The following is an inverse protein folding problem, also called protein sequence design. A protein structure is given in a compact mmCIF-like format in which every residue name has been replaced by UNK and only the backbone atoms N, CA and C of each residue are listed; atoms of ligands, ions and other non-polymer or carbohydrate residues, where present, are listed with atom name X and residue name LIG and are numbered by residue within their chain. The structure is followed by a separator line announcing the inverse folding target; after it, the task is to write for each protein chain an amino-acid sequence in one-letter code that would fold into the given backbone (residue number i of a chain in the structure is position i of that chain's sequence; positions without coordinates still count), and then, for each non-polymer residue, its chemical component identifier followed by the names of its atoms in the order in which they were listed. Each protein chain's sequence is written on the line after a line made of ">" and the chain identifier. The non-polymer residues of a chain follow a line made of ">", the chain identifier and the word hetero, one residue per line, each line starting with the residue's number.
data_IF_776831746959
#
_entry.id   IF_776831746959
#
_cell.length_a   1.000
_cell.length_b   1.000
_cell.length_c   1.000
_cell.angle_alpha   90.00
_cell.angle_beta   90.00
_cell.angle_gamma   90.00
#
_symmetry.space_group_name_H-M   'P 1'
#
loop_
_entity.id
_entity.type
_entity.pdbx_description
1 polymer ?
#
# COMPACT_ATOMS: atom_id res chain seq x y z
N UNK A 1 8.98 21.17 -20.23
CA UNK A 1 9.33 19.71 -20.01
C UNK A 1 7.47 19.42 -19.91
N UNK A 2 7.00 18.50 -20.67
CA UNK A 2 5.84 18.09 -20.17
C UNK A 2 5.53 16.60 -19.56
N UNK A 3 4.87 16.65 -18.63
CA UNK A 3 5.00 15.07 -17.79
C UNK A 3 3.67 14.75 -18.66
N UNK A 4 3.86 13.31 -18.98
CA UNK A 4 3.15 12.18 -19.61
C UNK A 4 2.54 10.90 -19.14
N UNK A 5 1.28 10.75 -18.69
CA UNK A 5 1.45 9.36 -18.21
C UNK A 5 0.74 8.19 -19.14
N UNK A 6 0.93 6.95 -18.77
CA UNK A 6 0.49 6.10 -20.35
C UNK A 6 -0.61 5.11 -19.25
N UNK A 7 -1.60 4.90 -19.99
CA UNK A 7 -2.89 4.38 -19.17
C UNK A 7 -3.88 3.55 -19.82
N UNK A 8 -3.91 2.09 -19.38
CA UNK A 8 -4.31 1.22 -20.37
C UNK A 8 -6.33 0.68 -19.78
N UNK A 9 -6.67 0.87 -20.31
CA UNK A 9 -8.49 1.03 -20.19
C UNK A 9 -8.43 -0.71 -20.21
N UNK A 10 -8.53 -1.70 -19.32
CA UNK A 10 -8.92 -2.98 -19.31
C UNK A 10 -9.55 -3.97 -19.89
N UNK A 11 -10.68 -3.08 -20.41
CA UNK A 11 -11.74 -3.46 -21.50
C UNK A 11 -11.10 -3.45 -22.78
N UNK A 12 -9.82 -2.85 -23.22
CA UNK A 12 -9.39 -2.91 -24.27
C UNK A 12 -9.62 -1.93 -25.42
N UNK A 13 -11.01 -1.39 -24.76
CA UNK A 13 -12.01 -0.20 -25.90
C UNK A 13 -11.95 0.97 -25.22
N UNK A 14 -12.53 2.05 -25.74
CA UNK A 14 -12.70 3.30 -25.47
C UNK A 14 -11.65 3.77 -24.81
N UNK A 15 -10.89 5.22 -25.14
CA UNK A 15 -9.77 5.64 -25.15
C UNK A 15 -10.00 7.06 -25.03
N UNK A 16 -8.62 7.60 -24.16
CA UNK A 16 -8.51 9.10 -23.64
C UNK A 16 -8.96 9.66 -25.00
N UNK A 17 -10.01 10.90 -24.59
CA UNK A 17 -10.39 11.71 -26.74
C UNK A 17 -9.79 13.08 -26.03
N UNK A 18 -8.91 13.89 -25.05
CA UNK A 18 -8.67 15.04 -25.02
C UNK A 18 -6.91 15.33 -25.38
N UNK A 19 -6.01 16.11 -24.87
CA UNK A 19 -4.45 15.95 -25.67
C UNK A 19 -4.10 14.78 -25.21
N UNK A 20 -2.89 14.51 -26.18
CA UNK A 20 -2.22 13.43 -26.18
C UNK A 20 -2.62 12.26 -26.11
N UNK A 21 -4.26 12.11 -26.71
CA UNK A 21 -4.84 11.10 -27.10
C UNK A 21 -4.40 10.81 -28.22
N UNK A 22 -4.51 9.26 -28.68
CA UNK A 22 -3.99 8.75 -30.29
C UNK A 22 -3.90 9.90 -31.46
N UNK A 23 -4.74 10.41 -31.37
CA UNK A 23 -5.31 11.40 -32.62
C UNK A 23 -5.09 13.05 -31.88
N UNK A 24 -4.59 12.88 -31.02
CA UNK A 24 -4.13 14.58 -30.87
C UNK A 24 -3.26 15.08 -31.72
N UNK A 25 -3.21 16.46 -31.75
CA UNK A 25 -2.40 17.16 -32.69
C UNK A 25 -1.19 17.53 -31.88
N UNK A 26 -1.49 17.34 -30.55
CA UNK A 26 0.40 17.44 -29.39
C UNK A 26 1.64 17.16 -30.03
N UNK A 27 0.96 16.01 -30.52
CA UNK A 27 1.89 14.97 -31.25
C UNK A 27 2.62 15.25 -32.68
N UNK A 28 2.46 15.89 -32.87
CA UNK A 28 2.67 16.87 -34.04
C UNK A 28 4.08 18.11 -33.67
N UNK A 29 3.97 18.69 -32.27
CA UNK A 29 5.18 19.11 -31.66
C UNK A 29 6.09 18.80 -30.91
N UNK A 30 6.24 17.07 -30.88
CA UNK A 30 7.54 16.48 -30.54
C UNK A 30 8.28 15.71 -31.64
N UNK A 31 9.52 15.54 -31.13
CA UNK A 31 10.00 14.81 -32.60
C UNK A 31 9.47 13.76 -33.02
N UNK A 32 10.04 13.18 -34.47
CA UNK A 32 9.66 11.92 -34.73
C UNK A 32 10.26 10.81 -34.06
N UNK A 33 11.42 10.73 -33.75
CA UNK A 33 11.64 9.62 -32.88
C UNK A 33 10.70 9.48 -31.44
N UNK A 34 10.64 10.22 -31.08
CA UNK A 34 10.11 10.61 -29.57
C UNK A 34 8.14 9.93 -30.46
N UNK A 35 8.03 10.55 -30.58
CA UNK A 35 6.39 10.07 -31.72
C UNK A 35 6.40 8.83 -32.06
N UNK A 36 7.41 7.70 -32.55
CA UNK A 36 7.83 6.59 -33.09
C UNK A 36 8.00 5.99 -31.92
N UNK A 37 8.52 6.24 -30.33
CA UNK A 37 8.48 5.44 -29.58
C UNK A 37 7.71 5.08 -28.41
N UNK A 38 6.61 6.71 -28.25
CA UNK A 38 5.63 6.85 -27.51
C UNK A 38 4.00 7.21 -27.87
N UNK A 39 3.87 7.16 -29.26
CA UNK A 39 2.69 7.36 -29.60
C UNK A 39 2.53 5.80 -30.67
N UNK A 40 1.71 4.74 -29.98
CA UNK A 40 1.48 3.90 -30.95
C UNK A 40 -0.27 4.05 -30.74
N UNK A 41 -1.15 4.14 -31.96
CA UNK A 41 -1.73 4.06 -32.95
C UNK A 41 -2.76 2.86 -32.92
N UNK A 42 -3.52 2.56 -32.07
CA UNK A 42 -3.67 1.28 -31.75
C UNK A 42 -5.50 1.32 -30.59
N UNK A 43 -6.97 0.67 -31.13
CA UNK A 43 -7.82 0.89 -30.31
C UNK A 43 -7.56 -0.91 -29.31
N UNK A 44 -6.69 -0.52 -28.10
CA UNK A 44 -6.35 -1.64 -27.52
C UNK A 44 -6.76 -1.24 -25.86
N UNK A 45 -7.03 0.05 -25.86
CA UNK A 45 -7.70 0.86 -24.78
C UNK A 45 -6.10 1.66 -23.57
N UNK A 46 -5.32 1.42 -24.65
CA UNK A 46 -3.70 2.34 -24.16
C UNK A 46 -3.87 3.48 -24.88
N UNK A 47 -3.48 4.79 -23.93
CA UNK A 47 -3.68 6.34 -24.24
C UNK A 47 -2.40 6.55 -23.32
N UNK A 48 -1.85 8.23 -23.98
CA UNK A 48 -1.68 9.17 -22.88
C UNK A 48 -2.08 10.16 -22.51
N UNK A 49 -2.42 10.69 -21.46
CA UNK A 49 -2.64 11.65 -21.11
C UNK A 49 -1.56 12.77 -20.34
N UNK A 50 -2.05 14.27 -20.30
CA UNK A 50 -0.83 14.93 -19.21
C UNK A 50 -1.25 14.79 -18.18
N UNK A 51 -0.24 14.48 -17.04
CA UNK A 51 -0.28 14.17 -15.66
C UNK A 51 -0.74 15.30 -14.68
N UNK A 52 -1.27 16.69 -15.23
CA UNK A 52 -2.21 17.62 -14.88
C UNK A 52 -3.96 16.97 -15.07
N UNK A 53 -3.87 16.67 -16.30
CA UNK A 53 -5.66 15.19 -16.86
C UNK A 53 -5.32 14.24 -15.39
N UNK A 54 -4.39 13.42 -15.61
CA UNK A 54 -4.64 12.61 -14.83
C UNK A 54 -4.97 12.99 -13.28
N UNK A 55 -4.17 13.70 -12.81
CA UNK A 55 -4.65 14.55 -11.94
C UNK A 55 -6.04 15.08 -11.21
N UNK A 56 -6.73 15.72 -12.50
CA UNK A 56 -8.01 16.30 -12.44
C UNK A 56 -9.30 14.82 -12.49
N UNK A 57 -8.73 13.72 -13.47
CA UNK A 57 -9.82 12.40 -13.66
C UNK A 57 -9.87 11.85 -12.94
N UNK A 58 -8.50 11.27 -12.45
CA UNK A 58 -8.38 9.93 -11.03
C UNK A 58 -8.05 10.71 -9.59
N UNK A 59 -8.91 10.05 -9.40
CA UNK A 59 -9.09 10.21 -8.00
C UNK A 59 -8.39 9.39 -6.94
N UNK A 60 -7.84 8.25 -7.31
CA UNK A 60 -7.02 6.62 -6.89
C UNK A 60 -6.44 6.51 -7.80
N UNK A 61 -5.06 6.63 -6.72
CA UNK A 61 -3.66 5.44 -7.31
C UNK A 61 -3.47 4.15 -6.47
N UNK A 62 -3.30 3.27 -7.12
CA UNK A 62 -2.83 2.14 -6.19
C UNK A 62 -1.49 1.36 -6.86
N UNK A 63 -0.73 1.18 -6.11
CA UNK A 63 1.03 1.04 -6.46
C UNK A 63 1.09 -0.35 -5.27
N UNK A 64 1.22 -1.43 -5.97
CA UNK A 64 1.92 -2.49 -5.38
C UNK A 64 3.16 -3.04 -6.05
N UNK A 65 3.86 -2.54 -4.77
CA UNK A 65 5.42 -3.01 -5.04
C UNK A 65 5.85 -4.37 -4.08
N UNK A 66 6.97 -5.19 -4.71
CA UNK A 66 7.43 -6.21 -4.20
C UNK A 66 8.36 -5.95 -3.19
N UNK A 67 8.50 -5.23 -2.82
CA UNK A 67 9.73 -4.61 -2.06
C UNK A 67 9.35 -2.83 -1.20
N UNK A 68 9.32 -2.74 0.52
CA UNK A 68 9.00 -1.33 0.79
C UNK A 68 9.63 -0.19 -0.34
N UNK A 69 10.52 -0.50 -0.51
CA UNK A 69 11.77 0.83 -1.16
C UNK A 69 11.68 0.87 -2.86
N UNK A 70 10.81 -0.11 -3.42
CA UNK A 70 11.17 -0.45 -5.25
C UNK A 70 10.25 1.06 -5.70
N UNK A 71 10.09 1.95 -5.04
CA UNK A 71 10.34 3.63 -6.09
C UNK A 71 11.27 4.55 -5.24
N UNK A 72 11.89 4.03 -4.25
CA UNK A 72 12.74 4.79 -3.89
C UNK A 72 14.60 4.57 -4.51
N UNK A 73 15.23 5.97 -5.53
CA UNK A 73 16.52 5.85 -6.11
C UNK A 73 17.41 4.80 -5.67
N UNK A 74 17.97 4.53 -6.18
CA UNK A 74 19.32 3.34 -6.61
C UNK A 74 19.32 2.49 -5.03
N UNK A 75 19.20 2.55 -3.90
CA UNK A 75 19.36 1.70 -3.12
C UNK A 75 18.57 0.27 -2.25
N UNK A 76 18.93 -0.32 -3.19
CA UNK A 76 17.86 -1.61 -2.45
C UNK A 76 18.29 -2.17 -0.63
N UNK A 77 17.33 -1.26 -0.02
CA UNK A 77 17.16 -1.69 1.63
C UNK A 77 16.65 -3.07 1.54
N UNK A 78 17.02 -4.02 2.43
CA UNK A 78 16.94 -5.23 3.18
C UNK A 78 15.84 -5.25 3.71
N UNK A 79 14.58 -5.82 3.46
CA UNK A 79 13.40 -5.78 4.44
C UNK A 79 13.27 -7.44 5.31
N UNK A 80 13.71 -7.20 6.44
CA UNK A 80 13.26 -8.60 7.03
C UNK A 80 11.80 -8.04 7.26
N UNK A 81 10.95 -9.78 6.60
CA UNK A 81 9.57 -9.82 6.63
C UNK A 81 9.26 -11.51 8.03
N UNK A 82 8.43 -10.82 8.99
CA UNK A 82 7.95 -11.39 9.97
C UNK A 82 6.02 -11.26 9.79
N UNK A 83 5.58 -12.73 9.24
CA UNK A 83 4.39 -13.16 9.21
C UNK A 83 3.88 -13.29 10.61
N UNK A 84 2.64 -13.21 11.18
CA UNK A 84 1.46 -13.71 11.85
C UNK A 84 0.57 -14.26 11.15
N UNK A 85 -0.51 -14.84 11.75
CA UNK A 85 -1.69 -15.71 11.45
C UNK A 85 -2.49 -15.53 13.21
N UNK A 86 -3.69 -14.99 12.74
CA UNK A 86 -4.36 -14.84 14.35
C UNK A 86 -5.81 -15.00 13.79
N UNK A 87 -7.11 -14.68 14.57
CA UNK A 87 -8.49 -15.10 14.69
C UNK A 87 -8.89 -14.46 15.84
N UNK A 88 -9.98 -13.66 15.52
CA UNK A 88 -10.72 -13.22 16.20
C UNK A 88 -12.19 -13.62 16.55
N UNK A 89 -12.37 -13.90 17.63
CA UNK A 89 -13.81 -15.30 17.91
C UNK A 89 -14.47 -14.64 18.97
N UNK A 90 -15.60 -14.45 19.04
CA UNK A 90 -17.01 -13.79 19.41
C UNK A 90 -16.41 -14.38 21.06
N UNK A 91 -17.14 -13.54 22.21
CA UNK A 91 -16.73 -14.10 23.77
C UNK A 91 -15.44 -14.64 23.83
N UNK A 92 -14.67 -14.54 23.12
CA UNK A 92 -12.58 -14.26 23.84
C UNK A 92 -11.97 -13.51 22.71
N UNK A 93 -11.58 -13.93 21.75
CA UNK A 93 -10.57 -12.83 21.44
C UNK A 93 -11.40 -12.05 20.64
N UNK A 94 -12.28 -11.47 20.10
CA UNK A 94 -13.46 -10.03 19.90
C UNK A 94 -12.98 -9.01 20.53
N UNK A 95 -12.16 -8.86 21.10
CA UNK A 95 -11.63 -7.77 21.96
C UNK A 95 -12.82 -6.19 21.08
N UNK A 96 -13.07 -5.91 20.07
CA UNK A 96 -13.14 -4.53 19.53
C UNK A 96 -12.27 -3.37 19.51
N UNK A 97 -12.79 -2.24 18.97
CA UNK A 97 -11.97 -1.49 19.14
C UNK A 97 -11.39 -0.54 19.76
N UNK A 98 -10.36 0.47 20.23
CA UNK A 98 -9.81 1.09 21.45
C UNK A 98 -10.61 2.21 22.79
N UNK A 99 -11.74 2.12 21.66
CA UNK A 99 -13.57 2.82 22.09
C UNK A 99 -13.97 1.72 23.17
N UNK A 100 -13.68 0.46 23.30
CA UNK A 100 -14.10 -0.77 24.11
C UNK A 100 -13.49 -1.13 25.17
N UNK A 101 -13.30 -0.32 26.34
CA UNK A 101 -11.54 -0.71 26.95
C UNK A 101 -11.53 -1.61 28.21
N UNK A 102 -13.14 -2.05 27.63
CA UNK A 102 -13.75 -3.67 28.89
C UNK A 102 -12.68 -5.02 27.79
N UNK A 103 -12.49 -4.75 26.60
CA UNK A 103 -12.61 -6.12 25.86
C UNK A 103 -11.36 -5.89 25.36
N UNK A 104 -11.56 -4.75 24.81
CA UNK A 104 -9.72 -4.55 23.77
C UNK A 104 -8.68 -5.25 23.99
N UNK A 105 -8.22 -5.44 25.48
CA UNK A 105 -7.01 -5.96 25.93
C UNK A 105 -7.07 -7.59 25.66
N UNK A 106 -8.39 -7.69 25.12
CA UNK A 106 -8.68 -9.43 24.65
C UNK A 106 -7.74 -10.21 23.35
N UNK A 107 -7.59 -8.52 22.63
CA UNK A 107 -7.62 -8.66 21.07
C UNK A 107 -6.25 -9.81 20.94
N UNK A 108 -5.60 -10.73 19.99
CA UNK A 108 -4.48 -11.22 20.12
C UNK A 108 -3.38 -10.47 20.26
N UNK A 109 -2.33 -10.24 20.79
CA UNK A 109 -0.97 -9.61 20.57
C UNK A 109 0.46 -10.16 20.33
N UNK A 110 0.90 -8.90 19.22
CA UNK A 110 2.40 -9.54 18.68
C UNK A 110 3.43 -8.58 19.31
N UNK A 111 4.73 -8.79 19.50
CA UNK A 111 5.94 -8.48 19.72
C UNK A 111 6.93 -8.00 18.68
N UNK A 112 6.82 -6.77 18.75
CA UNK A 112 8.04 -6.41 17.23
C UNK A 112 9.51 -5.97 18.27
N UNK A 113 10.71 -6.19 17.62
CA UNK A 113 11.89 -5.94 18.25
C UNK A 113 12.30 -5.08 17.26
N UNK A 114 13.23 -3.89 17.14
CA UNK A 114 13.45 -2.57 16.78
C UNK A 114 14.78 -2.56 17.40
N UNK A 115 15.65 -3.49 16.59
CA UNK A 115 17.41 -3.65 17.33
C UNK A 115 18.09 -2.84 17.10
N UNK A 116 18.05 -2.79 15.49
CA UNK A 116 19.16 -2.02 14.38
C UNK A 116 18.57 -0.86 14.30
N UNK A 117 19.39 0.07 14.13
CA UNK A 117 18.87 1.81 13.56
C UNK A 117 18.76 1.44 11.61
N UNK A 118 18.29 2.07 11.20
CA UNK A 118 18.28 2.26 9.78
C UNK A 118 19.57 3.17 8.99
N UNK A 119 20.80 2.86 8.13
CA UNK A 119 21.68 3.80 7.74
C UNK A 119 21.44 4.32 6.99
N UNK A 120 20.76 4.94 7.16
CA UNK A 120 19.75 6.01 5.94
C UNK A 120 20.21 7.25 6.14
N UNK A 121 21.21 7.48 5.33
CA UNK A 121 21.82 9.06 5.57
C UNK A 121 21.14 10.38 5.32
N UNK A 122 19.74 10.00 4.58
CA UNK A 122 19.28 11.17 3.97
C UNK A 122 18.00 11.72 4.91
N UNK A 123 17.31 10.72 5.69
CA UNK A 123 16.10 11.18 6.67
C UNK A 123 16.68 12.08 7.99
N UNK A 124 17.89 12.32 8.70
CA UNK A 124 18.10 12.57 9.44
C UNK A 124 17.24 13.02 10.94
N UNK A 125 16.91 11.60 10.81
CA UNK A 125 16.08 10.60 12.45
C UNK A 125 16.89 9.34 12.42
N UNK A 126 17.83 9.20 13.62
CA UNK A 126 18.37 7.93 14.25
C UNK A 126 17.15 7.11 14.48
N UNK A 127 16.59 6.39 13.79
CA UNK A 127 15.55 5.40 14.32
C UNK A 127 15.50 4.53 13.52
N UNK A 128 14.34 3.26 13.39
CA UNK A 128 13.91 2.07 12.49
C UNK A 128 12.88 1.95 12.23
N UNK A 129 13.27 1.72 10.83
CA UNK A 129 11.83 1.61 9.84
C UNK A 129 10.79 0.32 10.03
N UNK A 130 9.46 0.19 10.00
CA UNK A 130 8.79 -0.55 10.12
C UNK A 130 7.30 -0.53 9.27
N UNK A 131 7.37 -1.34 8.83
CA UNK A 131 5.75 -1.82 7.83
C UNK A 131 5.12 -2.50 8.30
N UNK A 132 4.09 -2.25 8.97
CA UNK A 132 3.01 -2.93 9.34
C UNK A 132 2.02 -3.47 8.41
N UNK A 133 1.38 -4.42 7.81
CA UNK A 133 0.20 -4.82 7.09
C UNK A 133 -0.78 -5.55 8.11
N UNK A 134 -1.91 -5.01 8.01
CA UNK A 134 -3.07 -6.13 8.69
C UNK A 134 -4.11 -6.21 7.56
N UNK A 135 -4.24 -7.80 7.22
CA UNK A 135 -4.92 -8.35 6.34
C UNK A 135 -5.64 -9.44 6.75
N UNK A 136 -7.20 -9.35 6.01
CA UNK A 136 -8.12 -10.12 6.70
C UNK A 136 -8.65 -11.20 5.22
N UNK A 137 -8.39 -12.12 5.72
CA UNK A 137 -8.69 -13.81 5.10
C UNK A 137 -10.65 -14.23 4.78
N UNK A 138 -10.37 -14.34 3.53
CA UNK A 138 -11.56 -15.19 3.19
C UNK A 138 -12.90 -14.42 3.03
N UNK A 139 -12.60 -13.27 3.14
CA UNK A 139 -14.20 -12.54 3.17
C UNK A 139 -14.60 -12.73 1.79
N UNK A 140 -14.34 -12.67 0.53
CA UNK A 140 -15.00 -12.89 -0.76
C UNK A 140 -15.64 -13.89 -0.81
N UNK A 141 -15.12 -15.08 0.09
CA UNK A 141 -16.18 -16.20 0.67
C UNK A 141 -17.43 -15.85 1.33
N UNK A 142 -17.14 -14.96 2.21
CA UNK A 142 -18.29 -14.66 3.40
C UNK A 142 -18.74 -13.65 2.63
N UNK A 143 -18.75 -12.94 1.27
CA UNK A 143 -20.25 -12.70 0.63
C UNK A 143 -20.69 -12.78 0.44
N UNK A 144 -20.76 -14.21 -0.31
CA UNK A 144 -21.78 -15.27 -0.60
C UNK A 144 -22.66 -15.40 0.63
N UNK A 145 -22.94 -15.04 1.93
CA UNK A 145 -23.47 -15.31 3.27
C UNK A 145 -23.78 -14.19 3.48
N UNK A 146 -23.85 -12.94 3.16
CA UNK A 146 -24.19 -11.75 3.40
C UNK A 146 -23.36 -10.66 4.20
N UNK A 147 -22.15 -11.51 4.61
CA UNK A 147 -20.77 -10.73 5.64
C UNK A 147 -19.79 -10.21 4.76
N UNK A 148 -19.48 -8.29 4.99
CA UNK A 148 -18.49 -8.04 3.94
C UNK A 148 -17.28 -7.50 4.77
N UNK A 149 -16.24 -6.63 4.32
CA UNK A 149 -15.07 -6.58 4.88
C UNK A 149 -15.46 -5.85 6.36
N UNK A 150 -14.48 -6.70 7.52
CA UNK A 150 -14.45 -5.82 8.68
C UNK A 150 -13.98 -4.52 8.38
N UNK A 151 -14.71 -3.08 9.19
CA UNK A 151 -13.23 -2.40 9.67
C UNK A 151 -12.22 -2.65 10.57
N UNK A 152 -11.31 -2.75 10.01
CA UNK A 152 -9.93 -3.54 11.09
C UNK A 152 -8.90 -2.33 10.84
N UNK A 153 -7.83 -2.50 12.17
CA UNK A 153 -7.06 -1.52 12.42
C UNK A 153 -5.87 -1.99 13.68
N UNK A 154 -5.14 -1.30 13.86
CA UNK A 154 -4.03 -1.85 14.92
C UNK A 154 -3.53 -0.70 15.67
N UNK A 155 -3.15 -0.95 16.87
CA UNK A 155 -2.57 -0.06 17.86
C UNK A 155 -1.33 -0.51 17.92
N UNK A 156 0.01 0.11 18.05
CA UNK A 156 1.20 0.21 18.69
C UNK A 156 1.49 0.59 19.69
N UNK A 157 2.55 0.10 20.67
CA UNK A 157 2.48 0.60 21.87
C UNK A 157 4.17 0.01 22.21
N UNK A 158 4.66 1.34 22.99
CA UNK A 158 5.85 1.06 23.66
C UNK A 158 5.51 0.12 25.15
N UNK A 159 6.68 -1.02 24.98
CA UNK A 159 6.99 -1.61 26.04
C UNK A 159 7.61 -1.17 27.35
N UNK A 160 7.23 -1.05 28.75
CA UNK A 160 7.50 -0.10 29.25
C UNK A 160 8.85 -1.34 29.54
N UNK A 161 9.88 -1.09 30.37
CA UNK A 161 11.12 -1.94 30.44
C UNK A 161 10.59 -3.10 32.09
N UNK A 162 9.65 -2.19 32.92
CA UNK A 162 9.10 -3.08 34.03
C UNK A 162 8.78 -4.23 33.48
N UNK A 163 8.60 -4.67 32.48
CA UNK A 163 7.60 -5.41 31.85
C UNK A 163 8.23 -6.61 30.73
N UNK A 164 9.41 -5.59 30.57
CA UNK A 164 9.95 -6.60 29.22
C UNK A 164 10.40 -8.03 29.87
N UNK A 165 9.50 -9.04 28.95
CA UNK A 165 10.34 -10.27 29.07
C UNK A 165 11.48 -11.23 28.80
N UNK A 166 12.31 -11.37 29.05
CA UNK A 166 13.30 -12.35 28.92
C UNK A 166 12.96 -12.30 27.48
N UNK A 167 14.62 -13.03 26.86
CA UNK A 167 14.55 -12.54 25.85
C UNK A 167 13.60 -13.56 24.61
N UNK A 168 12.69 -14.47 25.39
CA UNK A 168 12.07 -15.78 24.44
C UNK A 168 10.47 -15.53 25.13
N UNK A 169 10.29 -14.60 25.48
CA UNK A 169 8.72 -14.24 25.73
C UNK A 169 8.13 -12.98 24.96
N UNK A 170 7.26 -13.12 24.53
CA UNK A 170 6.47 -11.85 23.76
C UNK A 170 5.24 -11.14 24.18
N UNK A 171 5.54 -9.59 23.81
CA UNK A 171 4.50 -8.62 23.88
C UNK A 171 4.61 -7.87 23.30
N UNK A 172 3.23 -6.00 22.94
CA UNK A 172 2.09 -7.05 22.63
C UNK A 172 1.74 -5.47 21.57
N UNK A 173 1.02 -6.28 20.74
CA UNK A 173 0.51 -5.09 19.78
C UNK A 173 -1.18 -5.35 20.11
N UNK A 174 -2.42 -4.90 20.04
CA UNK A 174 -3.46 -4.80 19.82
C UNK A 174 -3.91 -4.72 18.51
N UNK A 175 -4.33 -6.11 17.48
CA UNK A 175 -4.96 -5.77 16.53
C UNK A 175 -6.89 -5.98 16.88
N UNK A 176 -7.32 -5.45 15.52
CA UNK A 176 -8.78 -4.60 16.04
C UNK A 176 -9.60 -5.15 14.65
#
# INVERSE_FOLDING_TARGET
>A
MVKLIRIRNPWGQVEWTGAWSDNSMEWRHISDEDRERLSHRSEDGEFWMSFSDFLRHYSRLEICNLTPDALSDDSISKWALSKFDGTWRRGSTAGGCRNFPNSFWTNPQFLIRLDEEDDDPDDGEAGCSLVVGLIQKNRRRMRKLGEDMHTVGFAIYEVPDEVRPPADFLPLTSCL
#
